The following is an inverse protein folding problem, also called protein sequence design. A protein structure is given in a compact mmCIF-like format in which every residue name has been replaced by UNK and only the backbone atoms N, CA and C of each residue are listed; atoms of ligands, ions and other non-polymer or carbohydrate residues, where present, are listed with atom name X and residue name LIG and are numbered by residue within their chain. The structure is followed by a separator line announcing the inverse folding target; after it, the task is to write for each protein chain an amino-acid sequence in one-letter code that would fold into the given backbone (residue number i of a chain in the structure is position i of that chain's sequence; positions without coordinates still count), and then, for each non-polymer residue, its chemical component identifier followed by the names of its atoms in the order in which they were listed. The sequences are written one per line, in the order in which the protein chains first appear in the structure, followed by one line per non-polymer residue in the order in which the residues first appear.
data_IF_446174118530
#
_entry.id   IF_446174118530
#
_cell.length_a   1.000
_cell.length_b   1.000
_cell.length_c   1.000
_cell.angle_alpha   90.00
_cell.angle_beta   90.00
_cell.angle_gamma   90.00
#
_symmetry.space_group_name_H-M   'P 1'
#
loop_
_entity.id
_entity.type
_entity.pdbx_description
1 polymer ?
#
# COMPACT_ATOMS: atom_id res chain seq x y z
N UNK A 1 4.89 -8.10 -6.25
CA UNK A 1 4.48 -6.74 -7.72
C UNK A 1 5.89 -5.98 -7.51
N UNK A 2 5.99 -4.78 -7.61
CA UNK A 2 6.99 -4.02 -8.12
C UNK A 2 7.84 -3.81 -6.94
N UNK A 3 8.83 -3.31 -6.82
CA UNK A 3 9.58 -2.80 -5.51
C UNK A 3 9.19 -1.66 -5.20
N UNK A 4 8.82 -0.82 -5.31
CA UNK A 4 7.94 0.34 -5.39
C UNK A 4 7.00 0.08 -4.43
N UNK A 5 5.94 -1.11 -4.78
CA UNK A 5 4.73 -1.65 -4.12
C UNK A 5 5.22 -1.96 -2.99
N UNK A 6 6.28 -3.47 -3.04
CA UNK A 6 6.62 -3.64 -1.59
C UNK A 6 7.28 -2.44 -1.05
N UNK A 7 8.14 -1.75 -1.01
CA UNK A 7 8.33 -0.68 0.35
C UNK A 7 6.98 -0.18 0.97
N UNK A 8 6.00 0.23 -0.04
CA UNK A 8 4.97 0.65 0.57
C UNK A 8 4.24 -0.67 1.24
N UNK A 9 4.04 -1.59 1.31
CA UNK A 9 3.69 -2.46 1.51
C UNK A 9 4.79 -3.27 3.16
N UNK A 10 5.74 -2.66 2.75
CA UNK A 10 6.34 -3.52 4.08
C UNK A 10 5.89 -1.97 4.86
N UNK A 11 6.09 -0.33 4.66
CA UNK A 11 5.67 0.63 5.34
C UNK A 11 4.42 0.52 5.95
N UNK A 12 3.50 0.24 5.00
CA UNK A 12 2.09 0.14 6.16
C UNK A 12 2.28 -0.72 7.19
N UNK A 13 2.60 -2.53 6.61
CA UNK A 13 2.83 -3.03 7.46
C UNK A 13 3.27 -2.57 9.19
N UNK A 14 4.35 -2.01 9.27
CA UNK A 14 4.91 -1.47 10.46
C UNK A 14 4.84 0.01 10.74
N UNK A 15 3.33 0.15 10.04
CA UNK A 15 2.90 2.24 10.31
C UNK A 15 3.25 3.15 9.99
N UNK A 16 3.89 2.89 9.36
CA UNK A 16 4.91 4.07 9.01
C UNK A 16 4.17 4.90 8.16
N UNK A 17 2.35 4.53 7.55
CA UNK A 17 2.46 4.80 6.51
C UNK A 17 0.73 4.38 6.77
N UNK A 18 -0.38 5.04 6.47
CA UNK A 18 -1.79 4.57 6.65
C UNK A 18 -2.36 4.74 5.45
N UNK A 19 -3.82 4.51 5.49
CA UNK A 19 -4.64 4.33 4.51
C UNK A 19 -4.78 5.89 3.91
N UNK A 20 -4.91 6.57 4.33
CA UNK A 20 -4.70 8.24 3.63
C UNK A 20 -3.88 8.62 3.10
N UNK A 21 -2.49 7.93 3.21
CA UNK A 21 -1.40 7.86 2.40
C UNK A 21 -1.62 7.26 0.95
N UNK A 22 -1.77 5.78 1.32
CA UNK A 22 -2.58 5.19 0.31
C UNK A 22 -3.37 5.31 -0.82
N UNK A 23 -4.23 6.29 -0.09
CA UNK A 23 -5.23 6.28 -1.15
C UNK A 23 -4.92 7.74 -1.83
N UNK A 24 -4.08 8.56 -1.61
CA UNK A 24 -3.59 9.60 -1.94
C UNK A 24 -2.66 9.00 -3.44
N UNK A 25 -1.92 8.35 -3.32
CA UNK A 25 -0.90 6.99 -3.90
C UNK A 25 -1.76 6.85 -5.33
N UNK A 26 -3.09 6.44 -4.59
CA UNK A 26 -4.01 5.41 -5.30
C UNK A 26 -4.62 6.93 -6.27
N UNK A 27 -5.22 7.67 -5.82
CA UNK A 27 -5.83 8.79 -6.37
C UNK A 27 -4.42 9.68 -7.68
N UNK A 28 -3.29 9.75 -7.31
CA UNK A 28 -2.38 10.25 -8.49
C UNK A 28 -1.70 9.13 -9.54
N UNK A 29 -2.67 7.77 -9.13
CA UNK A 29 -2.31 6.85 -10.31
C UNK A 29 -0.99 6.43 -9.88
N UNK A 30 -0.14 6.36 -8.60
CA UNK A 30 0.90 5.77 -8.64
C UNK A 30 0.82 4.40 -7.98
N UNK A 31 0.00 4.30 -7.68
CA UNK A 31 -0.82 2.48 -7.41
C UNK A 31 -1.76 2.52 -8.14
N UNK A 32 -2.24 0.98 -8.44
CA UNK A 32 -3.42 0.81 -8.92
C UNK A 32 -4.23 0.19 -7.94
N UNK A 33 -5.66 -0.83 -8.27
CA UNK A 33 -6.60 -0.81 -7.30
C UNK A 33 -6.18 -2.05 -6.64
N UNK A 34 -5.30 -2.86 -7.65
CA UNK A 34 -4.67 -3.99 -7.15
C UNK A 34 -3.39 -4.03 -6.30
N UNK A 35 -2.69 -2.59 -6.80
CA UNK A 35 -1.67 -2.51 -5.72
C UNK A 35 -2.31 -2.53 -4.52
N UNK A 36 -2.97 -1.71 -4.48
CA UNK A 36 -3.85 -1.24 -2.92
C UNK A 36 -4.00 -2.00 -2.17
N UNK A 37 -4.98 -3.23 -2.76
CA UNK A 37 -5.08 -4.39 -2.36
C UNK A 37 -4.21 -5.36 -1.40
N UNK A 38 -3.37 -4.97 -2.21
CA UNK A 38 -2.23 -6.09 -2.37
C UNK A 38 -1.36 -5.51 -0.66
N UNK A 39 -1.25 -4.20 -0.73
CA UNK A 39 -0.56 -3.36 0.01
C UNK A 39 -1.34 -3.60 1.68
N UNK A 40 -2.71 -3.19 1.45
CA UNK A 40 -3.54 -3.19 2.31
C UNK A 40 -3.71 -4.79 3.05
N UNK A 41 -3.90 -5.55 2.27
CA UNK A 41 -3.78 -7.02 2.65
C UNK A 41 -2.29 -7.32 3.83
N UNK A 42 -1.55 -6.83 3.86
CA UNK A 42 -0.64 -7.04 4.58
C UNK A 42 -1.06 -6.53 6.12
N UNK A 43 -1.44 -5.90 6.74
CA UNK A 43 -2.59 -5.71 7.99
C UNK A 43 -3.61 -6.38 7.97
N UNK A 44 -4.16 -7.26 7.48
CA UNK A 44 -5.44 -7.85 7.17
C UNK A 44 -5.33 -9.46 7.63
N UNK A 45 -3.76 -9.79 7.38
CA UNK A 45 -3.46 -11.20 7.52
C UNK A 45 -3.89 -11.62 8.60
N UNK A 46 -4.50 -12.66 8.95
CA UNK A 46 -4.82 -12.78 10.28
C UNK A 46 -4.43 -14.66 10.52
#
# INVERSE_FOLDING_TARGET
MTQFVESLRRLYESGKIDDTKLNELLGSKKINTQEYDYIISAKNVI
#
